data_IF_831005659535
#
_entry.id   IF_831005659535
#
_cell.length_a   1.000
_cell.length_b   1.000
_cell.length_c   1.000
_cell.angle_alpha   90.00
_cell.angle_beta   90.00
_cell.angle_gamma   90.00
#
_symmetry.space_group_name_H-M   'P 1'
#
loop_
_entity.id
_entity.type
_entity.pdbx_description
1 polymer ?
#
# COMPACT_ATOMS: atom_id res chain seq x y z
N UNK A 1 9.57 12.24 -5.64
CA UNK A 1 9.32 10.70 -5.12
C UNK A 1 10.99 10.12 -4.89
N UNK A 2 10.83 10.06 -4.13
CA UNK A 2 12.49 9.60 -3.33
C UNK A 2 12.35 8.40 -3.61
N UNK A 3 13.03 7.93 -4.54
CA UNK A 3 13.08 6.42 -5.72
C UNK A 3 14.33 5.71 -4.70
N UNK A 4 13.78 4.72 -3.34
CA UNK A 4 14.71 3.70 -2.70
C UNK A 4 14.70 2.63 -3.34
N UNK A 5 16.12 2.47 -3.84
CA UNK A 5 16.88 1.40 -4.31
C UNK A 5 17.00 0.60 -3.16
N UNK A 6 16.32 -0.04 -2.56
CA UNK A 6 16.12 -0.98 -1.54
C UNK A 6 16.14 -2.41 -2.30
N UNK A 7 16.52 -3.61 -2.13
CA UNK A 7 16.59 -5.07 -2.35
C UNK A 7 14.96 -5.60 -2.36
N UNK A 8 13.79 -5.04 -1.68
CA UNK A 8 13.15 -5.76 -1.26
C UNK A 8 11.86 -4.82 -0.59
N UNK A 9 10.61 -4.58 0.16
CA UNK A 9 9.87 -4.25 0.49
C UNK A 9 10.23 -4.54 2.13
N UNK A 10 10.12 -3.42 2.80
CA UNK A 10 10.56 -3.71 4.06
C UNK A 10 9.44 -3.37 5.09
N UNK A 11 8.19 -4.51 5.43
CA UNK A 11 7.06 -3.65 5.73
C UNK A 11 7.09 -3.81 7.60
N UNK A 12 8.57 -3.86 8.29
CA UNK A 12 8.42 -3.76 9.36
C UNK A 12 9.95 -2.65 10.28
N UNK A 13 9.81 -2.34 10.76
CA UNK A 13 10.66 -1.72 11.01
C UNK A 13 12.23 -2.29 11.86
N UNK A 14 11.85 -3.16 12.39
CA UNK A 14 12.32 -3.96 13.72
C UNK A 14 13.42 -4.58 12.29
N UNK A 15 13.06 -5.06 10.91
CA UNK A 15 12.97 -6.57 10.37
C UNK A 15 14.26 -5.47 9.66
N UNK A 16 13.69 -4.23 9.36
CA UNK A 16 14.60 -3.42 8.22
C UNK A 16 16.12 -3.10 8.58
N UNK A 17 17.04 -3.61 7.43
CA UNK A 17 18.48 -2.98 7.69
C UNK A 17 18.86 -1.57 8.32
N UNK A 18 19.87 -1.77 8.99
CA UNK A 18 20.24 -0.39 9.52
C UNK A 18 20.88 0.14 8.70
N UNK A 19 21.58 -0.03 7.45
CA UNK A 19 21.85 0.83 6.40
C UNK A 19 20.69 1.45 5.83
N UNK A 20 19.44 0.91 5.50
CA UNK A 20 18.62 1.52 5.07
C UNK A 20 17.47 2.16 6.30
N UNK A 21 17.88 1.84 7.69
CA UNK A 21 17.29 2.78 8.49
C UNK A 21 18.28 4.40 8.25
N UNK A 22 19.65 4.19 8.39
CA UNK A 22 20.35 5.83 8.32
C UNK A 22 19.98 6.30 7.17
N UNK A 23 20.12 5.78 5.73
CA UNK A 23 19.67 6.31 4.75
C UNK A 23 18.14 6.98 5.05
N UNK A 24 17.27 6.35 5.17
CA UNK A 24 15.91 7.34 5.80
C UNK A 24 16.10 8.43 6.59
N UNK A 25 16.68 8.42 7.72
CA UNK A 25 17.07 9.52 8.54
C UNK A 25 17.82 10.86 7.95
N UNK A 26 18.80 10.19 6.98
CA UNK A 26 19.60 11.14 6.55
C UNK A 26 19.03 11.86 5.33
N UNK A 27 17.59 11.66 4.33
CA UNK A 27 16.94 11.99 3.41
C UNK A 27 15.61 12.95 4.07
N UNK A 28 15.33 12.73 5.31
CA UNK A 28 14.25 13.31 6.28
C UNK A 28 14.77 14.33 6.60
N UNK A 29 16.19 14.36 7.11
CA UNK A 29 16.88 15.18 7.39
C UNK A 29 15.69 15.75 9.02
N UNK A 30 15.59 15.38 9.92
CA UNK A 30 15.28 14.91 10.68
C UNK A 30 16.16 15.15 12.07
N UNK A 31 15.30 15.93 13.03
CA UNK A 31 16.13 16.47 14.47
C UNK A 31 16.73 14.66 14.99
N UNK A 32 17.62 14.94 15.86
CA UNK A 32 17.73 13.45 17.07
C UNK A 32 16.66 13.12 17.42
N UNK A 33 15.86 14.04 17.92
CA UNK A 33 14.75 13.57 18.82
C UNK A 33 13.46 13.54 17.92
N UNK A 34 13.41 14.17 17.31
CA UNK A 34 11.87 13.55 16.26
C UNK A 34 12.05 11.92 15.83
N UNK A 35 13.32 11.84 15.20
CA UNK A 35 13.52 10.68 15.12
C UNK A 35 13.90 9.48 16.25
N UNK A 36 14.23 10.01 17.65
CA UNK A 36 14.07 8.86 18.60
C UNK A 36 12.94 8.49 19.06
N UNK A 37 12.19 9.48 18.84
CA UNK A 37 10.76 9.20 19.31
C UNK A 37 9.88 8.95 18.22
N UNK A 38 10.10 8.62 16.88
CA UNK A 38 9.28 7.87 15.75
C UNK A 38 10.14 6.26 16.34
N UNK A 39 11.53 5.74 16.37
CA UNK A 39 12.03 4.45 16.50
C UNK A 39 11.13 3.85 18.29
N UNK A 40 10.84 4.65 18.77
CA UNK A 40 10.37 4.69 20.39
C UNK A 40 9.05 4.36 19.71
N UNK A 41 7.97 4.95 19.01
CA UNK A 41 6.66 4.64 18.74
C UNK A 41 6.96 2.94 17.20
N UNK A 42 7.88 3.05 16.64
CA UNK A 42 7.93 2.11 15.60
C UNK A 42 8.18 0.48 16.62
N UNK A 43 9.03 0.92 17.68
CA UNK A 43 9.47 -0.19 18.46
C UNK A 43 8.33 -0.73 19.66
N UNK A 44 7.61 0.09 20.22
CA UNK A 44 6.48 -0.11 20.97
C UNK A 44 5.61 -1.08 20.51
N UNK A 45 5.38 -2.21 21.39
CA UNK A 45 4.45 -3.25 20.99
C UNK A 45 3.38 -3.38 20.58
N UNK A 46 2.68 -2.34 20.58
CA UNK A 46 1.43 -1.84 19.83
C UNK A 46 1.30 -1.51 18.04
N UNK A 47 2.68 -1.05 17.77
CA UNK A 47 3.17 -1.31 16.59
C UNK A 47 3.33 -2.06 16.09
N UNK A 48 4.20 -2.99 16.65
CA UNK A 48 4.67 -4.01 16.26
C UNK A 48 3.35 -5.19 16.36
N UNK A 49 2.45 -5.18 17.03
CA UNK A 49 1.32 -6.10 17.18
C UNK A 49 0.70 -5.60 15.52
N UNK A 50 0.28 -4.38 15.51
CA UNK A 50 -0.60 -3.96 14.19
C UNK A 50 0.63 -4.16 12.89
N UNK A 51 1.89 -3.81 12.58
CA UNK A 51 2.23 -4.22 11.44
C UNK A 51 2.04 -6.16 11.11
N UNK A 52 2.90 -6.39 12.14
CA UNK A 52 2.64 -8.26 12.17
C UNK A 52 1.37 -8.63 11.56
N UNK A 53 -0.12 -8.08 12.43
CA UNK A 53 -1.14 -8.17 11.96
C UNK A 53 -1.34 -7.99 10.08
N UNK A 54 -1.03 -6.59 10.34
CA UNK A 54 -0.85 -5.92 8.76
C UNK A 54 -0.66 -6.97 7.56
N UNK A 55 0.69 -7.39 7.96
CA UNK A 55 1.55 -8.40 7.09
C UNK A 55 1.38 -9.77 6.88
N UNK A 56 0.48 -10.18 8.33
CA UNK A 56 -0.08 -11.33 8.02
C UNK A 56 -1.35 -11.84 6.98
N UNK A 57 -2.40 -10.60 7.25
CA UNK A 57 -3.46 -10.22 6.66
C UNK A 57 -3.04 -9.83 4.97
N UNK A 58 -2.14 -9.12 4.59
CA UNK A 58 -1.26 -9.43 3.34
C UNK A 58 -1.15 -10.45 2.88
N UNK A 59 -0.48 -11.60 3.26
CA UNK A 59 -0.48 -12.88 3.27
C UNK A 59 -1.40 -14.08 3.02
N UNK A 60 -2.45 -13.78 3.79
CA UNK A 60 -3.68 -14.55 3.93
C UNK A 60 -3.78 -15.07 2.79
N UNK A 61 -4.01 -16.71 2.34
CA UNK A 61 -4.41 -17.24 0.87
C UNK A 61 -6.21 -17.79 1.15
N UNK A 62 -6.49 -17.58 0.15
CA UNK A 62 -7.94 -17.90 -0.25
C UNK A 62 -8.12 -19.76 -0.13
N UNK A 63 -9.15 -20.53 0.03
CA UNK A 63 -9.31 -21.80 -0.04
C UNK A 63 -8.18 -22.40 -1.96
N UNK A 64 -8.27 -21.23 -3.18
CA UNK A 64 -7.61 -22.22 -3.71
C UNK A 64 -6.26 -21.31 -3.61
N UNK A 65 -6.13 -20.63 -3.07
CA UNK A 65 -4.13 -20.70 -2.78
C UNK A 65 -3.75 -18.66 -3.21
N UNK A 66 -5.19 -18.06 -3.73
CA UNK A 66 -4.58 -16.46 -3.81
C UNK A 66 -4.50 -15.96 -2.88
N UNK A 67 -3.69 -14.66 -3.41
CA UNK A 67 -3.37 -13.84 -2.30
C UNK A 67 -4.84 -12.67 -2.06
N UNK A 68 -5.31 -11.65 -0.98
CA UNK A 68 -6.24 -11.14 -1.07
C UNK A 68 -6.28 -10.16 -2.64
N UNK A 69 -7.54 -9.46 -2.42
CA UNK A 69 -7.76 -8.70 -3.61
C UNK A 69 -6.48 -7.53 -3.57
N UNK A 70 -5.67 -7.47 -4.50
CA UNK A 70 -4.69 -6.29 -4.93
C UNK A 70 -5.47 -4.27 -5.18
N UNK A 71 -5.09 -3.53 -4.14
CA UNK A 71 -5.51 -2.17 -4.99
C UNK A 71 -3.90 -1.70 -5.77
N UNK A 72 -3.96 -1.24 -7.02
CA UNK A 72 -2.86 -0.66 -7.63
C UNK A 72 -2.67 0.72 -7.59
N UNK A 73 -3.14 1.38 -6.94
CA UNK A 73 -3.21 2.96 -6.55
C UNK A 73 -2.23 3.33 -5.44
N UNK A 74 -1.78 2.65 -5.00
CA UNK A 74 -1.24 2.66 -3.30
C UNK A 74 -1.70 3.03 -2.52
N UNK A 75 -1.76 3.43 -1.55
CA UNK A 75 -2.60 3.69 -0.11
C UNK A 75 -2.97 4.79 -0.18
N UNK A 76 -4.05 5.03 -1.31
CA UNK A 76 -5.16 5.66 -1.83
C UNK A 76 -6.51 5.23 -1.61
N UNK A 77 -7.18 5.78 -1.04
CA UNK A 77 -8.95 4.99 -0.80
C UNK A 77 -9.78 5.19 -2.01
N UNK A 78 -10.57 4.21 -2.38
CA UNK A 78 -11.50 4.50 -3.17
C UNK A 78 -12.13 5.86 -3.47
N UNK A 79 -12.43 6.46 -2.41
CA UNK A 79 -13.07 8.08 -2.27
C UNK A 79 -11.67 8.90 -2.82
N UNK A 80 -10.93 8.86 -2.54
CA UNK A 80 -9.52 9.90 -3.34
C UNK A 80 -9.47 9.44 -4.78
N UNK A 81 -9.46 8.41 -5.03
CA UNK A 81 -9.40 8.15 -6.50
C UNK A 81 -10.41 8.58 -7.37
N UNK A 82 -11.79 8.49 -6.48
CA UNK A 82 -13.00 8.64 -6.81
C UNK A 82 -12.76 10.32 -7.62
N UNK A 83 -12.42 11.30 -6.04
CA UNK A 83 -12.23 12.91 -6.60
C UNK A 83 -11.23 13.07 -7.72
N UNK A 84 -9.78 12.16 -7.18
CA UNK A 84 -8.78 13.16 -8.67
C UNK A 84 -9.84 12.54 -9.90
N UNK A 85 -9.98 11.72 -10.39
CA UNK A 85 -10.94 11.40 -11.58
C UNK A 85 -12.04 12.13 -11.82
N UNK A 86 -13.08 12.53 -10.80
CA UNK A 86 -13.71 13.81 -10.88
C UNK A 86 -12.97 14.64 -11.45
N UNK A 87 -12.04 15.64 -10.76
CA UNK A 87 -11.12 16.81 -10.27
C UNK A 87 -10.39 16.28 -12.38
N UNK A 88 -10.18 15.80 -12.82
CA UNK A 88 -9.74 15.25 -13.83
C UNK A 88 -10.54 15.35 -15.32
N UNK A 89 -11.32 14.44 -14.99
CA UNK A 89 -12.49 14.61 -16.14
C UNK A 89 -13.78 15.21 -16.05
N UNK A 90 -14.26 16.09 -15.21
CA UNK A 90 -15.44 16.45 -14.68
C UNK A 90 -16.85 15.54 -14.28
N UNK A 91 -16.24 14.35 -14.72
CA UNK A 91 -17.42 13.49 -14.76
C UNK A 91 -17.12 12.46 -13.20
N UNK A 92 -18.09 12.30 -13.13
CA UNK A 92 -18.23 11.03 -11.89
C UNK A 92 -18.24 9.84 -12.15
N UNK A 93 -17.08 9.16 -12.03
CA UNK A 93 -16.66 7.78 -11.84
C UNK A 93 -18.50 7.11 -11.54
N UNK A 94 -18.57 5.97 -12.54
CA UNK A 94 -19.47 4.67 -11.64
C UNK A 94 -18.41 4.18 -10.50
N UNK A 95 -19.17 3.06 -10.12
CA UNK A 95 -18.59 2.20 -9.29
C UNK A 95 -18.17 1.05 -9.99
N UNK A 96 -18.33 0.84 -11.27
CA UNK A 96 -17.62 -0.82 -11.76
C UNK A 96 -16.30 0.49 -12.92
N UNK A 97 -16.13 2.07 -12.90
CA UNK A 97 -14.88 1.80 -13.43
C UNK A 97 -14.12 2.26 -12.48
N UNK A 98 -14.43 3.24 -11.37
CA UNK A 98 -13.44 3.11 -10.13
C UNK A 98 -13.39 2.19 -9.76
N UNK A 99 -13.77 0.99 -9.79
CA UNK A 99 -13.42 -0.77 -9.34
C UNK A 99 -12.16 -0.84 -10.69
N UNK A 100 -12.52 -0.66 -11.86
CA UNK A 100 -11.38 -1.12 -12.88
C UNK A 100 -10.17 0.12 -12.77
N UNK A 101 -10.35 1.10 -12.29
CA UNK A 101 -9.04 2.13 -12.50
C UNK A 101 -8.53 1.72 -11.18
N UNK A 102 -9.12 1.13 -9.73
CA UNK A 102 -8.44 0.68 -9.00
C UNK A 102 -7.79 -0.87 -8.71
N UNK A 103 -8.24 -1.82 -9.77
CA UNK A 103 -7.91 -2.93 -9.72
C UNK A 103 -7.13 -3.53 -11.15
N UNK A 104 -6.82 -2.80 -12.17
CA UNK A 104 -6.70 -2.94 -13.48
C UNK A 104 -5.45 -2.07 -13.92
N UNK A 105 -4.78 -1.92 -14.86
CA UNK A 105 -4.16 -1.33 -15.64
C UNK A 105 -4.55 -0.39 -16.57
N UNK A 106 -3.89 0.60 -16.90
CA UNK A 106 -4.66 1.31 -17.87
C UNK A 106 -4.98 0.86 -19.31
N UNK A 107 -4.28 -0.36 -19.39
CA UNK A 107 -4.83 -1.41 -20.66
C UNK A 107 -5.13 -2.68 -20.36
N UNK A 108 -6.54 -2.48 -19.10
CA UNK A 108 -7.82 -2.98 -18.75
C UNK A 108 -7.37 -4.28 -18.22
N UNK A 109 -5.99 -5.02 -17.55
CA UNK A 109 -5.65 -5.65 -17.07
C UNK A 109 -5.80 -6.00 -15.85
N UNK A 110 -6.45 -6.69 -15.13
CA UNK A 110 -6.41 -7.03 -13.66
C UNK A 110 -5.37 -7.53 -12.87
N UNK A 111 -5.43 -7.04 -11.78
CA UNK A 111 -4.21 -7.98 -11.36
C UNK A 111 -3.85 -8.68 -10.57
N UNK A 112 -5.00 -9.23 -10.20
CA UNK A 112 -5.17 -10.41 -9.74
C UNK A 112 -6.75 -11.01 -10.07
N UNK A 113 -6.74 -12.54 -10.11
CA UNK A 113 -7.86 -13.07 -10.56
C UNK A 113 -9.19 -12.67 -9.93
N UNK A 114 -8.78 -12.48 -8.78
CA UNK A 114 -10.73 -12.30 -7.96
C UNK A 114 -10.88 -11.01 -8.24
N UNK A 115 -10.21 -10.01 -8.68
CA UNK A 115 -10.60 -8.73 -9.24
C UNK A 115 -11.44 -8.40 -10.59
N UNK A 116 -10.75 -9.30 -11.50
CA UNK A 116 -11.60 -9.94 -12.70
C UNK A 116 -12.59 -10.64 -12.56
N UNK A 117 -12.94 -11.59 -11.99
CA UNK A 117 -13.82 -12.74 -11.57
C UNK A 117 -15.17 -11.56 -10.93
N UNK A 118 -14.52 -10.92 -9.82
CA UNK A 118 -15.82 -10.24 -8.90
C UNK A 118 -16.72 -8.94 -10.05
N UNK A 119 -15.65 -8.46 -10.94
CA UNK A 119 -15.71 -7.41 -11.68
C UNK A 119 -16.79 -8.07 -13.06
N UNK A 120 -16.69 -9.46 -13.38
CA UNK A 120 -17.61 -9.70 -14.67
C UNK A 120 -18.58 -10.77 -13.93
N UNK A 121 -19.14 -10.52 -12.76
CA UNK A 121 -20.12 -10.98 -12.50
C UNK A 121 -21.12 -9.74 -11.24
N UNK A 122 -20.75 -8.40 -11.78
CA UNK A 122 -21.32 -7.10 -11.44
C UNK A 122 -22.23 -6.69 -12.30
#
# INVERSE_FOLDING_TARGET
MIKGYYDGAYPNWSKTPNHVKITWFKCFALTTDVWDGLIAYWEHLSSIKKVNSCSASRRTKDKDGHLPMLHRTGQKPHAGVRLEAFEKTGVLPSLSDLFRMTHATSDGVFADPASEKLFQTV
#
